data_IF_200478121798
#
_entry.id   IF_200478121798
#
_cell.length_a   1.000
_cell.length_b   1.000
_cell.length_c   1.000
_cell.angle_alpha   90.00
_cell.angle_beta   90.00
_cell.angle_gamma   90.00
#
_symmetry.space_group_name_H-M   'P 1'
#
loop_
_entity.id
_entity.type
_entity.pdbx_description
1 polymer ?
#
# COMPACT_ATOMS: atom_id res chain seq x y z
N UNK A 1 -11.63 -10.57 -9.32
CA UNK A 1 -9.99 -10.67 -9.16
C UNK A 1 -9.45 -11.17 -8.50
N UNK A 2 -8.60 -11.16 -9.22
CA UNK A 2 -7.13 -12.49 -9.06
C UNK A 2 -6.31 -11.77 -9.53
N UNK A 3 -5.53 -11.89 -8.10
CA UNK A 3 -4.32 -10.89 -8.31
C UNK A 3 -2.87 -11.95 -8.37
N UNK A 4 -2.61 -11.67 -9.38
CA UNK A 4 -1.24 -12.95 -9.49
C UNK A 4 0.19 -12.15 -9.30
N UNK A 5 1.06 -12.34 -8.91
CA UNK A 5 2.28 -12.11 -8.11
C UNK A 5 2.98 -13.40 -8.60
N UNK A 6 4.10 -13.46 -9.90
CA UNK A 6 4.79 -14.30 -10.27
C UNK A 6 6.15 -13.86 -10.87
N UNK A 7 7.23 -14.21 -11.21
CA UNK A 7 8.49 -14.17 -11.81
C UNK A 7 7.48 -14.93 -13.57
N UNK A 8 7.81 -13.56 -14.26
CA UNK A 8 7.36 -13.60 -15.93
C UNK A 8 8.17 -14.89 -16.25
N UNK A 9 8.19 -15.77 -16.74
CA UNK A 9 8.81 -17.18 -17.12
C UNK A 9 8.14 -18.47 -16.88
N UNK A 10 7.23 -18.88 -15.91
CA UNK A 10 7.14 -20.20 -15.33
C UNK A 10 5.55 -20.84 -15.58
N UNK A 11 4.82 -19.36 -15.71
CA UNK A 11 3.64 -19.92 -15.95
C UNK A 11 2.46 -19.72 -16.72
N UNK A 12 3.34 -19.33 -18.46
CA UNK A 12 2.87 -19.24 -19.43
C UNK A 12 2.78 -20.74 -20.15
N UNK A 13 3.27 -21.49 -19.52
CA UNK A 13 3.19 -23.11 -20.26
C UNK A 13 1.79 -23.68 -19.15
N UNK A 14 1.42 -23.22 -17.94
CA UNK A 14 -0.13 -23.50 -17.32
C UNK A 14 -1.22 -23.08 -18.32
N UNK A 15 -1.59 -22.33 -18.82
CA UNK A 15 -2.31 -21.37 -19.65
C UNK A 15 -2.38 -22.20 -20.96
N UNK A 16 -1.21 -22.80 -21.18
CA UNK A 16 -1.61 -23.17 -22.94
C UNK A 16 -2.47 -24.47 -22.86
N UNK A 17 -2.65 -25.02 -21.40
CA UNK A 17 -3.09 -26.34 -21.12
C UNK A 17 -4.89 -26.13 -20.99
N UNK A 18 -5.18 -25.04 -20.73
CA UNK A 18 -6.40 -24.66 -20.45
C UNK A 18 -7.57 -23.96 -20.99
N UNK A 19 -6.73 -23.32 -22.38
CA UNK A 19 -7.58 -22.26 -23.42
C UNK A 19 -6.97 -22.84 -24.80
N UNK A 20 -6.98 -23.10 -25.63
CA UNK A 20 -6.46 -23.66 -27.06
C UNK A 20 -5.84 -22.93 -28.15
N UNK A 21 -6.06 -21.51 -27.77
CA UNK A 21 -5.90 -20.45 -28.76
C UNK A 21 -4.70 -19.26 -28.38
N UNK A 22 -4.30 -19.58 -26.61
CA UNK A 22 -3.13 -18.91 -26.30
C UNK A 22 -1.84 -18.38 -26.82
N UNK A 23 -1.48 -19.40 -27.79
CA UNK A 23 -0.07 -19.34 -27.96
C UNK A 23 -0.01 -18.31 -29.33
N UNK A 24 -1.12 -18.30 -29.42
CA UNK A 24 -1.22 -17.02 -31.09
C UNK A 24 -1.29 -15.78 -30.64
N UNK A 25 -1.85 -15.81 -29.47
CA UNK A 25 -1.99 -14.88 -28.62
C UNK A 25 -1.23 -13.83 -27.88
N UNK A 26 -0.19 -14.89 -27.09
CA UNK A 26 0.98 -14.90 -26.54
C UNK A 26 2.00 -14.31 -27.61
N UNK A 27 2.12 -14.59 -29.07
CA UNK A 27 2.93 -14.52 -30.08
C UNK A 27 2.63 -13.08 -30.02
N UNK A 28 1.52 -12.99 -30.42
CA UNK A 28 1.10 -11.20 -30.55
C UNK A 28 1.17 -10.12 -29.34
N UNK A 29 1.49 -10.49 -28.46
CA UNK A 29 1.53 -9.90 -26.79
C UNK A 29 2.87 -9.69 -26.47
N UNK A 30 3.42 -10.78 -26.58
CA UNK A 30 5.27 -10.82 -26.71
C UNK A 30 5.84 -9.73 -27.92
N UNK A 31 5.04 -9.67 -29.40
CA UNK A 31 5.28 -8.97 -30.77
C UNK A 31 5.38 -7.54 -29.96
N UNK A 32 4.16 -6.92 -29.43
CA UNK A 32 3.31 -5.96 -28.96
C UNK A 32 4.07 -5.38 -27.96
N UNK A 33 4.50 -6.24 -26.78
CA UNK A 33 5.47 -6.36 -25.30
C UNK A 33 7.04 -5.80 -25.95
N UNK A 34 7.82 -6.60 -27.12
CA UNK A 34 9.14 -6.32 -27.55
C UNK A 34 8.84 -4.89 -28.35
N UNK A 35 8.26 -4.32 -29.13
CA UNK A 35 7.98 -3.02 -29.96
C UNK A 35 7.95 -2.21 -28.85
N UNK A 36 7.45 -2.66 -27.68
CA UNK A 36 6.88 -1.34 -26.72
C UNK A 36 7.90 -1.77 -25.24
N UNK A 37 8.86 -2.63 -25.28
CA UNK A 37 9.48 -2.58 -24.37
C UNK A 37 10.49 -1.21 -24.21
N UNK A 38 11.04 -0.66 -24.94
CA UNK A 38 12.00 0.69 -25.17
C UNK A 38 11.16 1.77 -24.29
N UNK A 39 9.66 1.90 -24.97
CA UNK A 39 8.88 3.35 -24.49
C UNK A 39 8.13 2.62 -23.05
N UNK A 40 8.33 1.41 -22.76
CA UNK A 40 7.54 1.33 -21.48
C UNK A 40 8.32 1.23 -19.90
N UNK A 41 9.40 1.35 -20.17
CA UNK A 41 10.60 1.12 -19.45
C UNK A 41 10.87 2.49 -17.79
N UNK A 42 9.92 3.46 -18.65
CA UNK A 42 9.36 4.42 -17.95
C UNK A 42 8.08 4.57 -17.13
N UNK A 43 7.28 3.61 -18.21
CA UNK A 43 5.28 3.55 -17.62
C UNK A 43 5.51 2.47 -16.88
N UNK A 44 6.23 1.29 -17.03
CA UNK A 44 6.16 -0.05 -16.54
C UNK A 44 6.17 0.17 -15.01
N UNK A 45 5.15 0.86 -14.35
CA UNK A 45 5.23 0.33 -12.79
C UNK A 45 3.44 -0.54 -12.62
N UNK A 46 2.75 -0.63 -13.73
CA UNK A 46 1.24 -0.96 -13.66
C UNK A 46 0.87 -1.54 -15.29
N UNK A 47 0.68 -2.44 -16.14
CA UNK A 47 0.40 -2.66 -16.59
C UNK A 47 -1.35 -3.42 -16.29
N UNK A 48 -1.87 -3.17 -16.92
CA UNK A 48 -3.57 -3.81 -16.72
C UNK A 48 -4.21 -4.19 -17.75
N UNK A 49 -4.53 -5.15 -18.41
CA UNK A 49 -5.03 -5.60 -19.16
C UNK A 49 -6.50 -6.38 -19.33
N UNK A 50 -7.63 -5.72 -20.48
CA UNK A 50 -9.21 -6.00 -20.35
C UNK A 50 -9.16 -6.52 -21.47
N UNK A 51 -9.76 -7.61 -21.33
CA UNK A 51 -9.92 -8.60 -22.35
C UNK A 51 -11.82 -8.60 -22.53
N UNK A 52 -12.50 -8.34 -23.73
CA UNK A 52 -13.85 -7.48 -23.87
C UNK A 52 -14.39 -9.18 -24.76
N UNK A 53 -15.19 -9.53 -24.48
CA UNK A 53 -16.18 -10.48 -24.96
C UNK A 53 -17.59 -9.91 -25.05
N UNK A 54 -18.47 -9.59 -26.58
CA UNK A 54 -19.44 -9.53 -27.28
C UNK A 54 -19.69 -7.98 -26.33
N UNK A 55 -18.85 -6.94 -26.57
CA UNK A 55 -18.77 -5.78 -25.73
C UNK A 55 -18.46 -5.75 -24.30
N UNK A 56 -18.39 -6.49 -23.42
CA UNK A 56 -18.55 -7.00 -21.78
C UNK A 56 -17.02 -7.09 -21.96
N UNK A 57 -16.59 -6.38 -19.89
CA UNK A 57 -15.37 -6.94 -20.20
C UNK A 57 -15.25 -8.89 -19.32
N UNK A 58 -14.65 -9.34 -19.99
CA UNK A 58 -14.77 -10.86 -19.64
C UNK A 58 -13.13 -11.43 -18.71
N UNK A 59 -12.39 -11.11 -18.69
CA UNK A 59 -10.59 -11.04 -18.37
C UNK A 59 -10.41 -9.80 -17.77
N UNK A 60 -9.65 -9.51 -16.86
CA UNK A 60 -9.01 -8.61 -16.29
C UNK A 60 -7.86 -9.20 -15.69
N UNK A 61 -6.14 -8.78 -16.67
CA UNK A 61 -4.99 -8.85 -16.01
C UNK A 61 -4.17 -7.90 -15.32
N UNK A 62 -4.04 -8.09 -13.95
CA UNK A 62 -2.67 -6.66 -13.74
C UNK A 62 -1.50 -6.87 -13.47
N UNK A 63 -0.33 -6.61 -14.05
CA UNK A 63 1.29 -7.17 -14.10
C UNK A 63 1.61 -5.88 -13.52
N UNK A 64 2.73 -6.49 -12.23
CA UNK A 64 3.43 -5.61 -11.56
C UNK A 64 5.22 -6.05 -11.56
N UNK A 65 5.90 -5.82 -11.34
CA UNK A 65 7.40 -5.80 -10.87
C UNK A 65 7.12 -6.59 -9.39
N UNK A 66 7.38 -7.70 -9.13
CA UNK A 66 7.47 -8.53 -8.01
C UNK A 66 8.58 -7.82 -6.87
N UNK A 67 7.93 -6.99 -5.83
CA UNK A 67 8.89 -6.04 -4.64
C UNK A 67 9.39 -7.20 -3.93
N UNK A 68 10.61 -7.64 -3.67
CA UNK A 68 11.61 -8.31 -2.64
C UNK A 68 11.42 -7.20 -1.36
N UNK A 69 10.61 -7.24 -0.44
CA UNK A 69 10.70 -6.39 0.77
C UNK A 69 11.18 -6.74 1.74
N UNK A 70 12.55 -6.45 2.49
CA UNK A 70 12.75 -6.52 3.72
C UNK A 70 11.64 -7.05 5.12
N UNK A 71 10.73 -5.90 4.86
CA UNK A 71 9.59 -6.17 5.70
C UNK A 71 8.22 -5.14 5.64
N UNK A 72 7.38 -5.65 6.54
CA UNK A 72 5.95 -4.99 6.18
C UNK A 72 5.74 -3.83 7.46
N UNK A 73 5.13 -3.08 7.64
CA UNK A 73 5.06 -1.76 8.74
C UNK A 73 4.52 -2.64 9.62
N UNK A 74 3.15 -3.81 9.37
CA UNK A 74 2.80 -4.64 10.45
C UNK A 74 4.00 -5.41 11.41
N UNK A 75 5.20 -5.68 10.79
CA UNK A 75 6.01 -6.19 11.31
C UNK A 75 6.83 -5.30 12.40
N UNK A 76 7.03 -4.45 12.60
CA UNK A 76 7.49 -3.16 13.64
C UNK A 76 5.55 -2.87 14.66
N UNK A 77 4.68 -3.48 14.42
CA UNK A 77 3.43 -3.22 15.10
C UNK A 77 3.68 -4.55 16.01
N UNK A 78 3.86 -5.51 15.24
CA UNK A 78 4.25 -6.61 16.16
C UNK A 78 5.18 -6.66 16.73
N UNK A 79 6.49 -5.93 16.87
CA UNK A 79 7.64 -6.11 17.55
C UNK A 79 8.07 -4.95 17.37
N UNK A 80 7.87 -4.34 18.97
CA UNK A 80 8.47 -2.91 19.05
C UNK A 80 10.04 -2.75 19.24
N UNK A 81 10.32 -4.06 19.42
CA UNK A 81 11.76 -4.42 19.55
C UNK A 81 12.92 -4.64 18.10
N UNK A 82 11.77 -4.22 17.26
CA UNK A 82 13.03 -4.72 16.11
C UNK A 82 14.27 -3.23 15.78
N UNK A 83 15.34 -3.98 15.00
CA UNK A 83 16.55 -3.19 15.11
C UNK A 83 16.13 -1.53 14.64
N UNK A 84 16.33 -0.45 14.86
CA UNK A 84 16.55 0.28 14.10
C UNK A 84 14.57 0.85 14.60
N UNK A 85 14.14 0.41 14.82
CA UNK A 85 12.47 0.77 15.11
C UNK A 85 12.06 2.02 14.43
N UNK A 86 12.70 3.13 16.07
CA UNK A 86 12.17 4.38 15.66
C UNK A 86 12.38 5.23 14.42
N UNK A 87 13.72 4.97 14.23
CA UNK A 87 13.87 5.12 12.97
C UNK A 87 13.06 5.49 11.23
N UNK A 88 12.84 3.59 11.10
CA UNK A 88 11.82 3.22 10.27
C UNK A 88 10.82 4.15 10.39
N UNK A 89 10.01 4.51 11.97
CA UNK A 89 8.99 5.31 12.13
C UNK A 89 8.96 6.10 11.64
N UNK A 90 10.24 6.98 11.72
CA UNK A 90 10.50 8.27 11.85
C UNK A 90 10.12 8.51 9.93
N UNK A 91 11.12 7.99 9.34
CA UNK A 91 11.15 8.05 8.12
C UNK A 91 10.00 7.57 7.18
N UNK A 92 9.07 6.81 7.68
CA UNK A 92 7.67 6.12 7.59
C UNK A 92 6.66 7.74 7.52
N UNK A 93 6.91 8.39 8.86
CA UNK A 93 6.43 9.77 8.83
C UNK A 93 6.55 10.80 7.95
N UNK A 94 7.96 11.01 7.37
CA UNK A 94 8.42 11.87 6.38
C UNK A 94 7.86 11.22 5.09
N UNK A 95 7.51 9.84 4.80
CA UNK A 95 7.18 9.29 3.43
C UNK A 95 5.62 9.45 3.53
N UNK A 96 4.96 9.62 4.38
CA UNK A 96 3.51 10.20 4.56
C UNK A 96 3.08 11.52 4.16
N UNK A 97 4.06 12.22 5.11
CA UNK A 97 3.92 13.37 4.77
C UNK A 97 4.07 13.89 3.29
N UNK A 98 5.24 13.44 2.76
CA UNK A 98 5.74 14.05 1.26
C UNK A 98 4.35 13.27 0.51
N UNK A 99 3.68 12.41 0.24
CA UNK A 99 2.11 11.75 0.05
C UNK A 99 1.35 12.93 0.62
N UNK A 100 1.08 13.45 1.48
CA UNK A 100 -0.09 14.32 1.78
C UNK A 100 0.56 15.42 1.13
N UNK A 101 1.59 15.73 1.69
CA UNK A 101 2.09 17.19 0.44
C UNK A 101 1.91 17.48 -1.28
N UNK A 102 2.33 15.83 -1.59
CA UNK A 102 0.91 16.05 -3.14
C UNK A 102 -0.06 15.80 -3.51
N UNK A 103 -1.25 15.95 -2.48
CA UNK A 103 -2.24 15.75 -2.34
C UNK A 103 -2.93 14.16 -2.20
N UNK A 104 -2.03 13.40 -2.15
CA UNK A 104 -2.51 12.37 -1.67
C UNK A 104 -2.83 11.82 -0.82
N UNK A 105 -4.16 11.13 -0.63
CA UNK A 105 -4.45 10.19 0.46
C UNK A 105 -4.77 8.84 0.48
N UNK A 106 -4.42 7.96 0.98
CA UNK A 106 -4.41 6.69 1.28
C UNK A 106 -4.93 6.47 2.58
N UNK A 107 -6.41 5.68 1.77
CA UNK A 107 -7.77 5.33 2.28
C UNK A 107 -7.29 3.84 3.64
N UNK A 108 -6.70 3.50 2.78
CA UNK A 108 -6.52 1.90 3.37
C UNK A 108 -5.07 1.86 3.84
N UNK A 109 -4.56 2.85 4.34
CA UNK A 109 -3.44 3.01 5.20
C UNK A 109 -3.02 2.02 6.37
N UNK A 110 -3.00 0.58 6.41
CA UNK A 110 -2.82 0.12 7.24
C UNK A 110 -1.50 -0.63 7.07
N UNK A 111 -1.90 -1.27 8.61
CA UNK A 111 0.04 -1.90 8.28
C UNK A 111 0.53 -3.26 7.56
N UNK A 112 -0.23 -3.59 6.90
CA UNK A 112 0.05 -4.74 5.85
C UNK A 112 -0.23 -3.62 4.59
N UNK A 113 -0.55 -2.95 4.28
CA UNK A 113 -0.42 -2.68 3.06
C UNK A 113 1.12 -0.99 2.81
N UNK A 114 1.86 -1.47 3.27
CA UNK A 114 3.20 -0.84 3.49
C UNK A 114 4.10 -1.55 3.13
N UNK A 115 4.99 -1.73 2.55
CA UNK A 115 6.51 -2.83 2.34
C UNK A 115 7.34 -1.74 2.35
N UNK A 116 8.45 -2.47 3.10
CA UNK A 116 9.56 -1.73 3.89
C UNK A 116 10.74 -2.66 2.82
N UNK A 117 11.50 -1.88 2.46
CA UNK A 117 13.04 -1.81 1.79
C UNK A 117 14.12 -1.39 2.66
N UNK A 118 14.70 -2.30 3.10
CA UNK A 118 16.27 -1.58 3.64
C UNK A 118 17.01 -0.85 2.92
N UNK A 119 17.91 0.20 3.13
CA UNK A 119 19.34 0.30 2.20
C UNK A 119 20.20 0.71 3.17
N UNK A 120 21.75 1.04 2.78
CA UNK A 120 22.71 0.99 3.96
C UNK A 120 22.09 2.07 5.00
N UNK A 121 21.71 3.84 4.32
CA UNK A 121 21.88 4.54 5.58
C UNK A 121 19.83 5.59 5.28
N UNK A 122 19.07 4.34 4.75
CA UNK A 122 17.75 4.99 4.57
C UNK A 122 16.71 3.85 4.32
N UNK A 123 15.37 4.26 4.02
CA UNK A 123 14.30 3.31 4.23
C UNK A 123 13.57 3.89 2.76
N UNK A 124 13.41 2.73 2.07
CA UNK A 124 12.04 2.88 0.64
C UNK A 124 10.68 2.47 1.38
N UNK A 125 9.93 2.84 1.13
CA UNK A 125 8.55 2.72 1.30
C UNK A 125 7.62 2.60 0.43
N UNK A 126 6.60 1.39 0.04
CA UNK A 126 6.14 0.99 -1.08
C UNK A 126 4.82 0.86 -0.76
N UNK A 127 3.79 1.19 -1.44
CA UNK A 127 2.12 0.92 -0.65
C UNK A 127 1.14 0.21 -1.37
N UNK A 128 0.80 -0.63 -1.16
CA UNK A 128 0.25 -1.95 -2.21
C UNK A 128 -1.43 -1.93 -1.62
N UNK A 129 -2.31 -2.48 -2.54
CA UNK A 129 -3.59 -2.11 -2.59
C UNK A 129 -4.21 -1.09 -2.52
N UNK A 130 -4.07 -0.46 -3.59
CA UNK A 130 -4.14 1.25 -4.42
C UNK A 130 -5.46 1.29 -4.30
N UNK A 131 -6.49 0.70 -4.39
CA UNK A 131 -7.77 0.72 -4.61
C UNK A 131 -8.29 2.08 -4.18
N UNK A 132 -8.20 2.40 -2.74
CA UNK A 132 -8.58 3.49 -1.85
C UNK A 132 -7.92 4.85 -1.96
N UNK A 133 -7.44 5.66 -2.93
CA UNK A 133 -7.06 6.69 -2.97
C UNK A 133 -8.16 8.02 -3.11
N UNK A 134 -7.47 8.93 -2.11
CA UNK A 134 -8.16 10.57 -2.31
C UNK A 134 -7.11 11.66 -3.30
N UNK A 135 -7.03 12.37 -4.04
CA UNK A 135 -6.36 13.54 -4.56
C UNK A 135 -7.01 14.21 -4.22
N UNK A 136 -6.33 15.84 -4.02
CA UNK A 136 -6.52 16.49 -3.34
C UNK A 136 -5.79 17.99 -2.54
N UNK A 137 -6.56 18.86 -2.35
CA UNK A 137 -5.87 19.63 -0.44
C UNK A 137 -6.20 18.79 0.34
N UNK A 138 -5.62 18.70 1.28
CA UNK A 138 -5.38 17.89 2.34
C UNK A 138 -5.69 18.85 3.54
N UNK A 139 -7.20 18.67 4.36
CA UNK A 139 -6.83 19.46 5.51
C UNK A 139 -5.62 18.59 6.60
N UNK A 140 -5.23 19.30 7.78
CA UNK A 140 -4.49 18.84 8.92
C UNK A 140 -5.12 17.86 9.50
N UNK A 141 -6.61 18.21 9.73
CA UNK A 141 -7.05 16.83 10.53
C UNK A 141 -7.29 15.23 9.45
N UNK A 142 -7.49 15.61 8.12
CA UNK A 142 -7.38 14.59 7.32
C UNK A 142 -6.38 13.99 7.32
N UNK A 143 -4.79 14.58 7.43
CA UNK A 143 -3.41 14.26 7.26
C UNK A 143 -3.56 13.21 8.65
N UNK A 144 -3.56 14.05 9.53
CA UNK A 144 -3.99 13.37 11.18
C UNK A 144 -4.57 11.86 11.09
N UNK A 145 -5.47 12.60 10.92
CA UNK A 145 -6.52 11.07 10.56
C UNK A 145 -5.90 9.68 10.03
N UNK A 146 -5.21 9.97 8.90
CA UNK A 146 -4.62 8.97 8.08
C UNK A 146 -3.94 7.87 8.69
N UNK A 147 -3.20 8.27 9.89
CA UNK A 147 -2.34 7.67 10.70
C UNK A 147 -3.16 6.30 11.29
N UNK A 148 -4.75 6.66 12.08
CA UNK A 148 -5.36 5.78 12.92
C UNK A 148 -5.61 4.81 12.59
N UNK A 149 -5.29 3.72 11.69
CA UNK A 149 -5.11 2.42 11.65
C UNK A 149 -4.08 1.67 11.45
N UNK A 150 -2.96 2.61 11.79
CA UNK A 150 -1.53 2.02 11.70
C UNK A 150 -0.87 1.23 12.79
N UNK A 151 -1.19 1.79 13.86
CA UNK A 151 -0.93 0.82 14.95
C UNK A 151 -2.30 1.16 16.54
N UNK A 152 -1.92 0.50 17.51
CA UNK A 152 -2.41 0.54 18.50
C UNK A 152 -1.41 1.13 19.54
N UNK A 153 -0.02 1.12 19.68
CA UNK A 153 0.81 1.52 20.58
C UNK A 153 0.91 2.89 20.66
N UNK A 154 1.16 3.08 22.07
CA UNK A 154 0.94 4.73 22.36
C UNK A 154 2.23 5.23 21.82
N UNK A 155 3.58 4.60 21.75
CA UNK A 155 5.17 4.87 21.54
C UNK A 155 5.36 5.05 20.25
N UNK A 156 4.48 4.11 19.25
CA UNK A 156 4.37 4.49 17.47
C UNK A 156 4.10 5.52 17.52
N UNK A 157 2.69 6.12 17.99
CA UNK A 157 2.00 7.40 17.89
C UNK A 157 2.96 8.46 17.83
N UNK A 158 3.68 8.30 19.76
CA UNK A 158 4.59 9.50 19.63
C UNK A 158 5.50 9.86 19.02
N UNK A 159 6.50 8.38 18.71
CA UNK A 159 7.31 8.78 17.77
C UNK A 159 6.87 9.21 16.56
N UNK A 160 5.72 9.04 15.79
CA UNK A 160 5.20 9.21 14.46
C UNK A 160 4.88 11.05 14.62
N UNK A 161 4.56 11.06 15.75
CA UNK A 161 3.80 12.46 15.94
C UNK A 161 5.23 13.87 16.51
N UNK A 162 6.04 13.28 16.72
CA UNK A 162 7.41 13.68 17.02
C UNK A 162 7.77 14.04 16.34
N UNK A 163 8.09 13.16 14.79
CA UNK A 163 8.71 13.44 13.56
C UNK A 163 7.98 14.22 13.23
N UNK A 164 6.23 13.91 12.86
CA UNK A 164 5.14 14.82 12.21
C UNK A 164 5.85 16.67 12.87
N UNK A 165 5.58 16.46 13.70
CA UNK A 165 6.10 17.75 14.76
C UNK A 165 6.65 18.94 13.98
N UNK A 166 8.12 18.22 13.98
CA UNK A 166 9.57 18.59 13.03
C UNK A 166 9.53 18.53 12.02
N UNK A 167 8.76 17.92 10.98
CA UNK A 167 8.46 18.64 9.60
C UNK A 167 7.54 19.46 9.60
N UNK A 168 6.97 19.79 10.38
CA UNK A 168 5.11 20.63 9.93
C UNK A 168 5.88 21.95 10.62
N UNK A 169 6.56 22.08 11.67
CA UNK A 169 6.76 23.01 12.81
C UNK A 169 5.48 22.94 13.52
N UNK A 170 4.69 22.33 13.85
CA UNK A 170 3.02 22.43 14.34
C UNK A 170 3.52 21.98 15.27
N UNK A 171 2.72 22.04 16.58
CA UNK A 171 2.84 21.52 18.33
C UNK A 171 2.48 20.00 18.10
N UNK A 172 3.51 19.52 18.89
CA UNK A 172 3.65 18.26 19.18
C UNK A 172 2.59 17.57 19.75
N UNK A 173 1.91 18.55 20.79
CA UNK A 173 1.33 18.29 21.52
C UNK A 173 -0.02 18.22 21.33
N UNK A 174 -0.52 19.10 20.61
CA UNK A 174 -1.65 18.96 19.47
C UNK A 174 -1.66 17.57 18.34
N UNK A 175 -1.17 17.79 17.49
CA UNK A 175 -0.62 16.72 16.53
C UNK A 175 -0.86 14.89 17.33
N UNK A 176 -0.11 15.05 18.37
CA UNK A 176 -0.42 13.93 19.53
C UNK A 176 -1.79 13.37 20.38
N UNK A 177 -2.34 14.46 20.89
CA UNK A 177 -3.54 14.51 21.10
C UNK A 177 -4.07 13.96 20.03
N UNK A 178 -4.43 15.05 18.93
CA UNK A 178 -5.56 14.29 17.85
C UNK A 178 -4.92 13.17 17.25
N UNK A 179 -3.72 13.10 16.84
CA UNK A 179 -3.36 11.52 16.45
C UNK A 179 -3.87 9.99 17.33
N UNK A 180 -3.76 10.40 18.94
CA UNK A 180 -3.97 9.26 19.65
C UNK A 180 -5.38 9.23 19.77
N UNK A 181 -6.40 10.59 19.76
CA UNK A 181 -7.84 10.30 19.25
C UNK A 181 -8.35 9.44 18.66
N UNK A 182 -7.60 9.72 17.60
CA UNK A 182 -8.32 9.67 15.92
C UNK A 182 -8.05 7.65 15.90
N UNK A 183 -6.86 7.41 16.24
CA UNK A 183 -6.30 5.92 16.93
C UNK A 183 -7.39 5.42 17.97
N UNK A 184 -7.86 5.99 18.90
CA UNK A 184 -8.90 4.99 19.72
C UNK A 184 -10.53 5.33 19.26
N UNK A 185 -10.66 6.23 18.72
CA UNK A 185 -12.05 6.40 17.47
C UNK A 185 -12.25 5.14 16.62
N UNK A 186 -11.11 5.29 16.10
CA UNK A 186 -11.08 3.70 15.50
C UNK A 186 -10.86 2.68 15.75
N UNK A 187 -10.08 2.52 17.06
CA UNK A 187 -9.91 0.75 17.59
C UNK A 187 -11.48 0.46 18.41
N UNK A 188 -12.21 1.56 18.51
CA UNK A 188 -13.64 1.71 19.28
C UNK A 188 -14.25 1.19 18.41
N UNK A 189 -14.38 1.83 16.87
CA UNK A 189 -15.58 1.75 15.91
C UNK A 189 -15.19 -0.31 15.40
N UNK A 190 -13.37 -0.68 15.50
CA UNK A 190 -13.54 -1.68 14.87
C UNK A 190 -14.14 -2.83 15.81
N UNK A 191 -13.90 -2.59 17.21
CA UNK A 191 -14.04 -4.07 18.18
C UNK A 191 -15.62 -3.92 18.33
N UNK A 192 -16.20 -2.72 18.28
CA UNK A 192 -18.01 -3.36 18.32
C UNK A 192 -18.39 -2.99 17.19
N UNK A 193 -17.66 -3.25 16.00
CA UNK A 193 -18.16 -3.88 14.23
C UNK A 193 -17.66 -5.66 14.63
N UNK A 194 -16.27 -6.00 14.91
CA UNK A 194 -16.02 -6.90 14.84
C UNK A 194 -17.14 -7.75 16.49
N UNK A 195 -17.32 -7.17 17.26
CA UNK A 195 -18.07 -8.06 18.36
C UNK A 195 -19.84 -8.36 17.42
N UNK A 196 -20.09 -7.34 17.28
CA UNK A 196 -21.88 -7.28 16.51
C UNK A 196 -21.32 -8.28 15.02
N UNK A 197 -20.38 -8.60 14.41
CA UNK A 197 -20.24 -9.58 13.85
C UNK A 197 -20.60 -11.01 13.89
N UNK A 198 -19.29 -11.06 15.12
CA UNK A 198 -19.52 -12.54 16.34
C UNK A 198 -20.82 -13.02 16.35
N UNK A 199 -21.34 -11.78 16.56
CA UNK A 199 -22.79 -11.95 17.91
C UNK A 199 -23.81 -12.38 16.51
N UNK A 200 -23.91 -12.01 15.49
CA UNK A 200 -24.70 -12.92 14.12
C UNK A 200 -23.98 -13.22 13.14
N UNK A 201 -23.30 -13.95 13.68
CA UNK A 201 -22.48 -15.57 12.54
C UNK A 201 -22.57 -15.08 10.91
N UNK A 202 -22.12 -13.66 10.82
CA UNK A 202 -21.98 -13.59 9.33
C UNK A 202 -20.64 -13.51 9.29
#
# INVERSE_FOLDING_TARGET
MFFYQKKIGLEFSRYKILYGDVEAEIKRLEKAVNESITQLKDLIKKNFFEFKKKGLIDKTFYISEQLDSDLTFRDLTQNLDYPDHENILRAFTRFTNKLHNKGVLFLDHSPGNTLIKKKMDSYDFYLVDLNRMKFGNLSFDARISNFKRLTIHASMIATMSDEMAKITSLSYKEIHTKMWAETQKFQKAYHKRRALKKKFKF
#
